data_IF_571883398248
#
_entry.id   IF_571883398248
#
_cell.length_a   1.000
_cell.length_b   1.000
_cell.length_c   1.000
_cell.angle_alpha   90.00
_cell.angle_beta   90.00
_cell.angle_gamma   90.00
#
_symmetry.space_group_name_H-M   'P 1'
#
loop_
_entity.id
_entity.type
_entity.pdbx_description
1 polymer ?
#
# COMPACT_ATOMS: atom_id res chain seq x y z
N UNK A 1 -24.74 2.24 75.54
CA UNK A 1 -25.28 2.77 73.96
C UNK A 1 -23.93 2.95 73.94
N UNK A 2 -22.61 1.57 73.38
CA UNK A 2 -21.27 1.97 73.34
C UNK A 2 -21.09 2.13 72.37
N UNK A 3 -19.86 3.19 71.66
CA UNK A 3 -19.49 3.13 70.50
C UNK A 3 -18.70 2.61 69.89
N UNK A 4 -18.96 1.74 69.11
CA UNK A 4 -17.50 0.96 68.08
C UNK A 4 -17.45 2.14 67.07
N UNK A 5 -15.94 2.42 66.47
CA UNK A 5 -15.47 3.02 65.67
C UNK A 5 -14.72 2.11 64.66
N UNK A 6 -14.94 1.92 63.12
CA UNK A 6 -13.81 0.70 62.58
C UNK A 6 -12.45 1.05 62.99
N UNK A 7 -12.28 -0.13 62.44
CA UNK A 7 -10.63 -0.49 62.25
C UNK A 7 -10.55 -0.56 60.70
N UNK A 8 -10.16 1.12 60.03
CA UNK A 8 -10.11 0.68 58.98
C UNK A 8 -8.37 0.54 58.55
N UNK A 9 -8.03 -1.09 57.97
CA UNK A 9 -6.41 -0.80 58.01
C UNK A 9 -6.30 -1.07 56.82
N UNK A 10 -5.65 0.08 55.93
CA UNK A 10 -5.67 0.23 54.80
C UNK A 10 -4.67 -0.81 54.15
N UNK A 11 -4.89 -1.64 53.31
CA UNK A 11 -3.65 -2.48 52.82
C UNK A 11 -2.70 -1.62 51.69
N UNK A 12 -2.02 -0.80 51.83
CA UNK A 12 -1.19 -0.31 50.73
C UNK A 12 -0.96 -1.39 49.78
N UNK A 13 -1.51 -2.05 48.51
CA UNK A 13 -1.08 -2.49 47.20
C UNK A 13 -0.25 -1.56 46.65
N UNK A 14 1.46 -1.09 47.08
CA UNK A 14 2.15 -0.75 46.49
C UNK A 14 2.18 -1.66 45.33
N UNK A 15 1.61 -1.85 44.06
CA UNK A 15 2.01 -2.29 43.17
C UNK A 15 3.05 -1.83 42.17
N UNK A 16 3.76 -2.51 41.59
CA UNK A 16 5.19 -2.16 41.27
C UNK A 16 4.45 -0.79 39.89
N UNK A 17 4.30 0.00 39.48
CA UNK A 17 3.62 1.19 38.29
C UNK A 17 4.33 1.18 37.02
N UNK A 18 5.46 0.27 37.58
CA UNK A 18 7.05 0.35 36.29
C UNK A 18 6.76 -0.78 35.32
N UNK A 19 5.31 -1.93 35.54
CA UNK A 19 5.43 -2.91 34.42
C UNK A 19 4.80 -2.56 33.13
N UNK A 20 3.59 -1.51 33.69
CA UNK A 20 2.79 -1.32 32.64
C UNK A 20 3.42 -0.51 31.17
N UNK A 21 4.23 0.21 31.44
CA UNK A 21 5.20 0.69 30.21
C UNK A 21 5.72 -0.26 28.94
N UNK A 22 6.02 -1.28 29.32
CA UNK A 22 6.64 -2.45 28.79
C UNK A 22 5.91 -3.33 28.13
N UNK A 23 4.64 -3.70 28.30
CA UNK A 23 3.98 -4.43 27.87
C UNK A 23 2.49 -3.78 27.31
N UNK A 24 2.74 -2.38 27.12
CA UNK A 24 1.77 -1.84 26.90
C UNK A 24 2.16 -0.89 25.63
N UNK A 25 3.44 -1.38 24.85
CA UNK A 25 3.37 -0.61 23.45
C UNK A 25 3.01 -1.50 22.92
N UNK A 26 1.51 -1.52 22.12
CA UNK A 26 1.53 -2.97 21.18
C UNK A 26 2.73 -2.78 20.35
N UNK A 27 3.35 -3.60 20.33
CA UNK A 27 4.29 -3.83 18.94
C UNK A 27 3.83 -4.13 17.35
N UNK A 28 2.53 -3.51 17.52
CA UNK A 28 2.14 -3.38 15.81
C UNK A 28 3.31 -2.51 15.69
N UNK A 29 3.93 -3.36 14.54
CA UNK A 29 4.87 -2.71 13.80
C UNK A 29 3.97 -1.35 12.82
N UNK A 30 4.34 0.14 12.90
CA UNK A 30 3.14 0.84 12.42
C UNK A 30 2.46 0.22 11.00
N UNK A 31 1.15 0.36 11.51
CA UNK A 31 0.15 -0.11 10.15
C UNK A 31 0.16 0.23 9.02
N UNK A 32 0.35 -0.68 8.10
CA UNK A 32 0.98 -0.25 6.13
C UNK A 32 -0.29 0.59 6.24
N UNK A 33 0.05 1.48 6.68
CA UNK A 33 -0.80 2.70 6.19
C UNK A 33 -0.76 3.70 4.75
N UNK A 34 0.49 3.34 4.93
CA UNK A 34 0.57 3.95 3.27
C UNK A 34 1.64 3.07 2.02
N UNK A 35 0.65 2.19 2.13
CA UNK A 35 1.78 0.88 0.43
C UNK A 35 1.88 2.27 -0.46
N UNK A 36 2.03 3.21 -0.32
CA UNK A 36 2.48 4.08 -2.13
C UNK A 36 3.70 3.81 -2.08
N UNK A 37 4.26 4.20 -3.01
CA UNK A 37 5.87 3.95 -3.57
C UNK A 37 5.94 5.24 -4.76
N UNK A 38 6.92 6.22 -4.62
CA UNK A 38 7.55 6.68 -5.79
C UNK A 38 8.55 6.54 -6.39
N UNK A 39 8.87 6.23 -7.65
CA UNK A 39 9.49 5.38 -8.59
C UNK A 39 10.64 6.24 -9.47
N UNK A 40 11.22 6.74 -9.02
CA UNK A 40 12.19 7.56 -10.20
C UNK A 40 12.89 6.66 -11.13
N UNK A 41 13.23 6.71 -12.52
CA UNK A 41 13.86 5.74 -13.39
C UNK A 41 14.82 7.17 -13.97
N UNK A 42 15.26 6.78 -14.86
CA UNK A 42 15.83 7.58 -15.82
C UNK A 42 14.82 8.06 -17.09
N UNK A 43 13.52 7.39 -17.30
CA UNK A 43 12.72 8.15 -18.15
C UNK A 43 11.72 8.90 -17.68
N UNK A 44 11.63 9.36 -15.94
CA UNK A 44 10.91 10.03 -15.10
C UNK A 44 10.50 9.75 -13.79
N UNK A 45 9.09 9.68 -13.64
CA UNK A 45 8.59 9.64 -12.36
C UNK A 45 7.53 8.93 -12.29
N UNK A 46 7.24 7.70 -11.56
CA UNK A 46 5.98 7.37 -11.84
C UNK A 46 5.90 6.99 -10.45
N UNK A 47 4.11 6.45 -9.78
CA UNK A 47 3.76 5.99 -8.73
C UNK A 47 3.28 4.53 -8.51
N UNK A 48 3.16 3.82 -7.25
CA UNK A 48 2.79 2.34 -7.35
C UNK A 48 2.78 1.86 -6.15
N UNK A 49 2.35 0.64 -5.99
CA UNK A 49 1.64 0.55 -5.01
C UNK A 49 3.19 -0.82 -3.94
N UNK A 50 2.95 -0.81 -2.89
CA UNK A 50 4.16 -1.57 -2.20
C UNK A 50 3.17 -3.48 -2.18
N UNK A 51 3.18 -4.16 -2.20
CA UNK A 51 1.72 -5.29 -2.31
C UNK A 51 3.10 -6.88 -1.84
N UNK A 52 2.40 -7.65 -1.58
CA UNK A 52 2.82 -8.48 -1.06
C UNK A 52 3.44 -9.37 -2.45
N UNK A 53 3.45 -8.95 -3.64
CA UNK A 53 4.26 -9.67 -4.55
C UNK A 53 5.21 -8.47 -5.33
N UNK A 54 5.90 -7.23 -4.47
CA UNK A 54 6.48 -6.59 -4.86
C UNK A 54 5.78 -5.05 -5.33
N UNK A 55 7.19 -4.06 -5.44
CA UNK A 55 6.21 -2.99 -5.84
C UNK A 55 6.12 -2.94 -7.43
N UNK A 56 4.51 -2.41 -7.25
CA UNK A 56 3.93 -2.36 -8.72
C UNK A 56 3.32 -1.23 -9.16
N UNK A 57 4.18 -1.02 -10.48
CA UNK A 57 3.57 -0.46 -11.42
C UNK A 57 3.72 -0.13 -12.96
N UNK A 58 2.92 1.07 -13.40
CA UNK A 58 2.23 1.31 -15.04
C UNK A 58 3.84 0.89 -15.55
N UNK A 59 4.72 1.57 -15.40
CA UNK A 59 5.91 0.90 -16.52
C UNK A 59 5.68 2.43 -17.55
N UNK A 60 5.18 3.44 -17.47
CA UNK A 60 4.94 4.42 -18.22
C UNK A 60 6.09 5.34 -18.52
N UNK A 61 7.03 5.07 -17.85
CA UNK A 61 8.57 6.24 -17.71
C UNK A 61 9.31 5.19 -18.05
N UNK A 62 9.29 3.82 -17.62
CA UNK A 62 10.75 2.58 -17.34
C UNK A 62 10.16 1.17 -18.06
N UNK A 63 10.39 0.49 -18.37
CA UNK A 63 10.03 -0.89 -18.15
C UNK A 63 11.42 -2.02 -17.74
N UNK A 64 12.31 -1.30 -17.49
CA UNK A 64 13.29 -1.95 -17.62
C UNK A 64 14.48 -0.85 -16.80
N UNK A 65 15.55 -1.43 -16.07
CA UNK A 65 16.38 -0.91 -15.69
C UNK A 65 16.69 -0.31 -14.07
N UNK A 66 17.88 0.42 -13.83
CA UNK A 66 17.61 0.98 -12.24
C UNK A 66 16.98 1.98 -11.82
N UNK A 67 16.51 2.12 -11.05
CA UNK A 67 15.12 2.93 -10.39
C UNK A 67 16.11 3.38 -8.79
N UNK A 68 15.36 4.61 -8.23
CA UNK A 68 15.35 4.96 -7.13
C UNK A 68 13.72 5.05 -6.43
N UNK A 69 13.53 4.18 -5.37
CA UNK A 69 12.78 3.85 -4.73
C UNK A 69 12.25 4.78 -3.29
N UNK A 70 11.24 5.91 -3.70
CA UNK A 70 11.05 6.18 -2.46
C UNK A 70 9.80 5.90 -1.53
N UNK A 71 9.84 5.72 -0.30
CA UNK A 71 8.36 4.54 0.29
C UNK A 71 8.59 5.27 1.65
N UNK A 72 7.46 5.40 2.14
CA UNK A 72 7.08 5.73 3.67
C UNK A 72 7.85 4.25 4.85
N UNK A 73 8.18 4.43 6.34
CA UNK A 73 8.61 3.47 7.19
C UNK A 73 7.79 4.38 8.40
N UNK A 74 6.71 4.05 8.83
CA UNK A 74 5.76 5.23 9.88
C UNK A 74 6.04 6.56 8.95
N UNK A 75 6.44 7.44 9.64
CA UNK A 75 6.52 8.85 9.25
C UNK A 75 8.15 9.29 8.63
N UNK A 76 8.57 8.43 8.51
CA UNK A 76 10.10 8.45 7.68
C UNK A 76 9.74 8.02 6.34
N UNK A 77 10.36 8.95 5.55
CA UNK A 77 11.40 8.71 4.13
C UNK A 77 11.91 7.98 3.78
N UNK A 78 12.13 6.86 2.97
CA UNK A 78 13.33 6.33 2.93
C UNK A 78 13.26 6.05 1.14
N UNK A 79 14.95 6.41 0.64
CA UNK A 79 15.10 6.03 -0.57
C UNK A 79 16.46 4.96 -0.62
N UNK A 80 15.52 4.06 -2.04
CA UNK A 80 16.39 2.90 -1.86
C UNK A 80 16.38 2.92 -3.55
N UNK A 81 17.69 1.93 -4.04
CA UNK A 81 18.26 1.62 -5.12
C UNK A 81 17.91 0.42 -5.57
N UNK A 82 16.95 0.24 -6.85
CA UNK A 82 16.36 -1.31 -7.31
C UNK A 82 16.10 -0.73 -8.91
N UNK A 83 15.87 -2.23 -9.57
CA UNK A 83 15.53 -2.87 -10.77
C UNK A 83 14.02 -2.62 -11.09
N UNK A 84 14.03 -1.96 -12.31
CA UNK A 84 12.53 -2.35 -13.08
C UNK A 84 12.42 -3.91 -13.69
N UNK A 85 11.69 -4.59 -13.22
CA UNK A 85 11.83 -5.82 -14.30
C UNK A 85 9.94 -5.87 -14.58
N UNK A 86 10.20 -6.35 -15.75
CA UNK A 86 8.40 -7.06 -16.15
C UNK A 86 7.82 -7.93 -15.55
N UNK A 87 6.67 -7.52 -14.80
CA UNK A 87 6.06 -8.69 -14.02
C UNK A 87 4.50 -9.16 -14.85
N UNK A 88 4.35 -8.84 -15.82
CA UNK A 88 3.46 -9.12 -16.52
C UNK A 88 2.36 -8.98 -16.92
N UNK A 89 1.62 -8.73 -17.79
CA UNK A 89 0.15 -8.11 -18.31
C UNK A 89 0.99 -6.72 -18.32
N UNK A 90 0.09 -5.79 -17.71
CA UNK A 90 0.03 -4.33 -17.40
C UNK A 90 1.02 -3.98 -16.43
N UNK A 91 1.39 -5.39 -15.96
CA UNK A 91 2.03 -4.33 -14.14
C UNK A 91 3.74 -4.77 -14.80
N UNK A 92 4.72 -3.77 -14.00
CA UNK A 92 6.33 -3.55 -14.00
C UNK A 92 6.27 -4.07 -12.52
N UNK A 93 7.82 -4.64 -11.96
CA UNK A 93 7.93 -4.57 -10.47
C UNK A 93 9.17 -3.64 -9.80
N UNK A 94 9.24 -2.81 -9.62
CA UNK A 94 10.40 -2.33 -8.70
C UNK A 94 10.77 -3.67 -7.89
N UNK A 95 12.49 -4.22 -8.26
CA UNK A 95 12.87 -5.36 -6.88
C UNK A 95 13.79 -4.14 -6.14
N UNK A 96 13.88 -3.94 -4.90
CA UNK A 96 14.71 -3.75 -3.61
C UNK A 96 14.97 -4.68 -3.02
N UNK A 97 15.59 -4.15 -2.03
CA UNK A 97 16.38 -5.42 -1.01
C UNK A 97 15.73 -5.12 0.20
N UNK A 98 14.63 -4.33 0.37
CA UNK A 98 14.01 -3.48 2.00
C UNK A 98 12.70 -4.31 1.54
N UNK A 99 12.05 -5.56 2.46
CA UNK A 99 10.79 -5.97 1.81
C UNK A 99 9.97 -5.52 3.53
N UNK A 100 9.21 -4.39 3.66
CA UNK A 100 8.48 -4.06 4.14
C UNK A 100 7.08 -3.63 4.54
N UNK A 101 6.90 -3.54 3.56
CA UNK A 101 5.51 -2.59 3.87
C UNK A 101 4.54 -3.80 2.09
N UNK A 102 3.22 -4.17 2.44
CA UNK A 102 2.49 -4.84 1.67
C UNK A 102 1.46 -4.84 2.02
N UNK A 103 0.84 -4.08 1.06
CA UNK A 103 -0.87 -4.22 1.03
C UNK A 103 -1.20 -5.55 0.22
N UNK A 104 -2.05 -5.85 0.60
CA UNK A 104 -2.51 -7.74 0.01
C UNK A 104 -3.42 -7.38 -0.76
N UNK A 105 -3.58 -8.64 -2.04
CA UNK A 105 -4.70 -8.38 -2.74
C UNK A 105 -6.05 -8.62 -2.48
N UNK A 106 -6.87 -7.26 -2.98
CA UNK A 106 -8.46 -7.84 -2.91
C UNK A 106 -8.45 -8.87 -3.31
N UNK A 107 -9.25 -10.23 -2.98
CA UNK A 107 -8.98 -11.17 -3.48
C UNK A 107 -10.57 -11.64 -4.47
N UNK A 108 -11.31 -10.80 -4.71
CA UNK A 108 -12.67 -10.87 -5.24
C UNK A 108 -12.60 -9.14 -6.13
N UNK A 109 -13.81 -9.41 -6.67
CA UNK A 109 -14.38 -7.96 -7.42
C UNK A 109 -14.60 -6.99 -6.36
N UNK A 110 -14.27 -6.05 -6.69
CA UNK A 110 -14.60 -4.36 -5.92
C UNK A 110 -16.36 -4.41 -6.38
N UNK A 111 -16.89 -4.08 -5.53
CA UNK A 111 -18.69 -3.56 -5.47
C UNK A 111 -18.60 -2.03 -4.76
N UNK A 112 -19.94 -1.61 -5.20
CA UNK A 112 -20.14 -0.17 -4.92
C UNK A 112 -20.52 0.07 -3.24
N UNK A 113 -20.39 -1.38 -2.62
CA UNK A 113 -20.40 -1.13 -1.04
C UNK A 113 -18.78 -1.34 -0.91
N UNK A 114 -17.72 -0.96 -1.54
CA UNK A 114 -16.86 -1.11 -0.79
C UNK A 114 -16.50 0.32 -0.69
N UNK A 115 -15.47 0.32 0.33
CA UNK A 115 -14.51 2.11 0.62
C UNK A 115 -13.21 2.25 -0.43
N UNK A 116 -13.63 2.64 -1.14
CA UNK A 116 -12.45 2.56 -2.51
C UNK A 116 -11.65 4.16 -2.35
N UNK A 117 -10.64 4.29 -1.81
CA UNK A 117 -9.76 5.05 -1.29
C UNK A 117 -8.25 5.08 -2.56
N UNK A 118 -7.89 5.86 -3.08
CA UNK A 118 -6.46 6.33 -3.71
C UNK A 118 -5.71 6.81 -2.92
N UNK A 119 -4.50 6.45 -2.78
CA UNK A 119 -3.53 7.28 -1.96
C UNK A 119 -2.66 7.76 -2.91
N UNK A 120 -2.17 9.24 -2.65
CA UNK A 120 -1.64 10.06 -3.42
C UNK A 120 -0.05 9.98 -2.75
N UNK A 121 1.06 10.40 -3.48
CA UNK A 121 2.24 11.01 -2.69
C UNK A 121 2.62 11.90 -3.03
N UNK A 122 2.81 13.35 -2.99
CA UNK A 122 3.46 14.49 -2.86
C UNK A 122 4.97 14.69 -2.89
N UNK A 123 5.92 13.59 -2.15
CA UNK A 123 7.29 13.73 -1.79
C UNK A 123 7.37 13.48 -0.66
N UNK A 124 6.50 14.36 0.43
CA UNK A 124 7.03 14.60 1.32
C UNK A 124 5.95 13.79 2.06
N UNK A 125 4.44 13.94 1.97
CA UNK A 125 3.79 13.50 2.69
C UNK A 125 2.67 12.57 1.51
N UNK A 126 1.67 11.89 2.35
CA UNK A 126 0.59 10.67 1.63
C UNK A 126 -0.50 11.31 1.77
N UNK A 127 -1.72 11.43 1.29
CA UNK A 127 -2.89 11.95 1.19
C UNK A 127 -4.14 10.97 0.19
N UNK A 128 -5.11 10.73 1.64
CA UNK A 128 -6.02 9.60 1.19
C UNK A 128 -7.06 10.45 -0.03
N UNK A 129 -7.34 10.10 -1.29
CA UNK A 129 -8.64 10.15 -2.03
C UNK A 129 -9.44 9.44 -1.78
N UNK A 130 -10.67 10.09 -1.48
CA UNK A 130 -11.82 8.70 -2.19
C UNK A 130 -12.63 8.39 -2.72
N UNK A 131 -12.96 7.09 -3.19
CA UNK A 131 -13.27 7.12 -4.55
C UNK A 131 -14.50 6.45 -4.47
N UNK A 132 -15.27 7.19 -5.48
CA UNK A 132 -16.97 6.27 -5.67
C UNK A 132 -17.20 4.95 -7.37
N UNK A 133 -16.85 4.02 -7.08
CA UNK A 133 -17.32 2.90 -8.01
C UNK A 133 -18.80 3.56 -8.45
N UNK A 134 -18.36 3.09 -10.05
CA UNK A 134 -19.57 3.90 -11.44
C UNK A 134 -19.74 2.55 -11.44
N UNK A 135 -20.98 1.84 -11.72
CA UNK A 135 -21.50 0.92 -12.46
C UNK A 135 -23.10 1.07 -12.86
N UNK A 136 -23.01 2.46 -13.68
CA UNK A 136 -23.76 2.35 -14.70
C UNK A 136 -24.31 2.74 -15.96
N UNK A 137 -24.99 2.48 -16.61
CA UNK A 137 -25.55 2.47 -18.05
C UNK A 137 -24.31 3.34 -19.42
N UNK A 138 -23.88 2.31 -19.93
CA UNK A 138 -22.70 2.43 -20.93
C UNK A 138 -21.25 2.88 -19.79
N UNK A 139 -21.18 2.14 -18.90
CA UNK A 139 -19.77 2.35 -17.53
C UNK A 139 -19.28 1.13 -17.66
N UNK A 140 -18.38 0.60 -18.15
CA UNK A 140 -17.90 -0.63 -17.27
C UNK A 140 -16.79 -1.08 -17.70
N UNK A 141 -16.28 -2.03 -16.39
CA UNK A 141 -15.13 -2.09 -15.89
C UNK A 141 -14.28 -0.75 -14.56
N UNK A 142 -13.38 -1.30 -14.76
CA UNK A 142 -13.11 -0.51 -12.80
C UNK A 142 -12.62 0.84 -12.82
N UNK A 143 -13.72 1.36 -12.62
CA UNK A 143 -13.78 2.43 -12.82
C UNK A 143 -14.57 3.82 -11.84
N UNK A 144 -14.03 4.69 -11.61
CA UNK A 144 -14.60 5.39 -9.84
C UNK A 144 -14.91 6.73 -10.69
N UNK A 145 -15.99 7.48 -10.00
CA UNK A 145 -16.43 8.76 -10.03
C UNK A 145 -15.00 9.99 -10.34
N UNK A 146 -14.84 10.69 -10.91
CA UNK A 146 -13.61 11.46 -10.59
C UNK A 146 -13.72 12.41 -9.18
N UNK A 147 -12.54 12.39 -8.51
CA UNK A 147 -12.93 12.85 -6.83
C UNK A 147 -12.63 14.61 -6.73
N UNK A 148 -12.27 15.08 -8.19
CA UNK A 148 -12.45 16.40 -8.03
C UNK A 148 -10.89 17.01 -7.76
N UNK A 149 -10.02 16.06 -6.92
CA UNK A 149 -8.69 16.63 -7.66
C UNK A 149 -8.16 15.62 -8.64
N UNK A 150 -7.06 16.08 -9.22
CA UNK A 150 -6.59 15.15 -10.11
C UNK A 150 -5.32 13.90 -9.52
N UNK A 151 -5.54 12.78 -10.43
CA UNK A 151 -4.69 11.96 -9.64
C UNK A 151 -3.80 11.07 -10.95
N UNK A 152 -2.78 11.05 -10.76
CA UNK A 152 -1.41 10.53 -11.79
C UNK A 152 -1.18 9.08 -11.73
N UNK A 153 -1.06 8.89 -13.11
CA UNK A 153 -1.08 7.38 -13.18
C UNK A 153 -0.26 6.85 -12.68
N UNK A 154 -0.54 5.55 -12.43
CA UNK A 154 0.46 5.00 -10.84
C UNK A 154 -0.56 5.19 -9.93
N UNK A 155 -1.23 5.87 -9.21
CA UNK A 155 -1.41 5.87 -8.07
C UNK A 155 -2.34 5.14 -7.78
N UNK A 156 -1.90 4.10 -6.65
CA UNK A 156 -2.70 3.44 -6.24
C UNK A 156 -4.09 3.23 -5.90
N UNK A 157 -4.25 2.32 -5.97
CA UNK A 157 -6.58 2.44 -5.19
C UNK A 157 -6.58 1.09 -4.71
N UNK A 158 -7.17 1.47 -3.46
CA UNK A 158 -7.66 0.14 -2.10
C UNK A 158 -9.14 0.23 -2.13
N UNK A 159 -9.21 -0.76 -1.17
CA UNK A 159 -10.34 -1.45 -0.34
C UNK A 159 -9.78 -0.91 0.64
N UNK A 160 -10.49 0.22 1.80
CA UNK A 160 -10.61 -0.04 2.90
C UNK A 160 -11.45 -0.91 3.51
N UNK A 161 -11.12 -2.09 4.39
CA UNK A 161 -11.28 -2.82 5.27
C UNK A 161 -12.42 -2.46 5.90
N UNK A 162 -13.50 -2.82 7.08
CA UNK A 162 -14.09 -2.26 8.22
C UNK A 162 -12.89 -2.63 9.37
N UNK A 163 -12.17 -3.17 9.59
CA UNK A 163 -10.66 -3.04 10.26
C UNK A 163 -9.54 -1.74 9.87
N UNK A 164 -9.76 -1.30 9.13
CA UNK A 164 -8.95 -0.36 8.61
C UNK A 164 -7.61 -0.79 7.60
N UNK A 165 -7.99 -1.97 7.28
CA UNK A 165 -6.69 -2.55 6.55
C UNK A 165 -6.69 -1.84 4.91
N UNK A 166 -5.99 -1.85 4.34
CA UNK A 166 -5.70 -1.36 2.82
C UNK A 166 -5.42 -2.77 2.08
N UNK A 167 -6.81 -3.23 0.81
CA UNK A 167 -6.82 -4.13 0.29
C UNK A 167 -6.44 -3.54 -1.07
N UNK A 168 -5.03 -3.79 -2.05
CA UNK A 168 -5.19 -3.40 -3.24
C UNK A 168 -5.49 -3.90 -4.40
N UNK A 169 -6.23 -3.19 -5.14
CA UNK A 169 -6.97 -3.60 -6.42
C UNK A 169 -6.64 -2.78 -7.75
N UNK A 170 -5.51 -1.88 -7.58
CA UNK A 170 -5.41 -1.77 -8.97
C UNK A 170 -4.22 -0.09 -8.96
N UNK A 171 -3.86 0.48 -9.57
CA UNK A 171 -3.39 1.45 -10.28
C UNK A 171 -4.01 2.44 -11.50
N UNK A 172 -3.97 3.80 -10.49
CA UNK A 172 -4.94 4.48 -11.90
C UNK A 172 -4.33 4.96 -12.93
N UNK A 173 -4.72 4.10 -13.83
CA UNK A 173 -4.63 3.83 -15.31
C UNK A 173 -4.40 5.41 -16.22
N UNK A 174 -5.71 5.62 -16.48
CA UNK A 174 -5.96 7.08 -16.87
C UNK A 174 -7.23 7.59 -16.48
N UNK A 175 -7.50 8.39 -16.87
CA UNK A 175 -9.26 9.20 -16.83
C UNK A 175 -9.65 9.58 -18.11
N UNK A 176 -10.92 9.72 -18.16
CA UNK A 176 -11.81 9.68 -19.02
C UNK A 176 -13.21 10.46 -18.81
N UNK A 177 -13.58 11.57 -20.22
CA UNK A 177 -14.62 12.09 -19.71
C UNK A 177 -15.96 11.51 -20.68
N UNK A 178 -16.83 11.68 -20.00
CA UNK A 178 -18.25 11.33 -20.93
C UNK A 178 -18.97 12.72 -21.52
N UNK A 179 -19.25 13.44 -22.42
CA UNK A 179 -20.23 13.94 -22.84
C UNK A 179 -21.54 13.83 -22.62
N UNK A 180 -22.79 14.26 -22.14
CA UNK A 180 -23.88 13.84 -22.47
C UNK A 180 -24.55 15.49 -22.49
N UNK A 181 -25.61 15.47 -22.60
CA UNK A 181 -26.24 16.51 -23.10
C UNK A 181 -26.68 17.74 -22.36
N UNK A 182 -26.42 17.45 -21.42
CA UNK A 182 -26.25 18.83 -20.13
C UNK A 182 -24.95 18.69 -19.24
N UNK A 183 -23.92 17.80 -19.06
CA UNK A 183 -23.16 18.22 -18.34
C UNK A 183 -21.65 17.15 -18.91
N UNK A 184 -20.77 17.50 -19.13
CA UNK A 184 -19.36 16.46 -19.15
C UNK A 184 -19.20 16.06 -17.66
N UNK A 185 -19.49 14.42 -17.84
CA UNK A 185 -18.65 13.56 -16.54
C UNK A 185 -17.34 13.36 -16.78
N UNK A 186 -16.39 13.08 -15.43
CA UNK A 186 -14.92 12.58 -15.13
C UNK A 186 -15.34 10.93 -14.64
N UNK A 187 -14.25 10.63 -15.25
CA UNK A 187 -13.97 9.41 -14.51
C UNK A 187 -12.37 8.98 -14.21
N UNK A 188 -12.46 8.09 -13.13
CA UNK A 188 -10.74 7.76 -13.45
C UNK A 188 -11.19 6.17 -13.66
N UNK A 189 -10.32 5.51 -14.64
CA UNK A 189 -9.98 4.47 -14.89
C UNK A 189 -8.77 3.42 -14.35
N UNK A 190 -9.18 2.65 -13.09
CA UNK A 190 -8.07 1.79 -12.76
C UNK A 190 -7.90 0.39 -13.20
N UNK A 191 -6.34 -0.09 -13.20
CA UNK A 191 -6.65 -1.28 -13.70
C UNK A 191 -7.32 -2.89 -12.68
N UNK A 192 -7.46 -2.61 -11.89
CA UNK A 192 -8.78 -3.46 -11.64
C UNK A 192 -7.98 -4.57 -10.95
N UNK A 193 -8.90 -5.51 -10.25
CA UNK A 193 -8.52 -6.90 -9.49
C UNK A 193 -8.10 -7.82 -10.35
N UNK A 194 -8.88 -7.63 -11.33
CA UNK A 194 -8.93 -9.39 -12.41
C UNK A 194 -7.74 -9.26 -13.70
N UNK A 195 -6.97 -7.56 -13.78
CA UNK A 195 -5.56 -7.48 -14.21
C UNK A 195 -4.50 -8.33 -13.32
N UNK A 196 -4.70 -7.87 -11.93
CA UNK A 196 -3.59 -8.18 -10.85
C UNK A 196 -3.99 -9.53 -10.63
N UNK A 197 -5.23 -10.78 -10.87
CA UNK A 197 -5.20 -11.79 -10.51
C UNK A 197 -4.44 -12.72 -12.14
N UNK A 198 -4.26 -11.86 -13.04
CA UNK A 198 -3.71 -12.85 -13.89
C UNK A 198 -2.27 -12.44 -14.34
N UNK A 199 -1.79 -11.60 -13.45
CA UNK A 199 -0.38 -11.06 -13.35
C UNK A 199 0.36 -12.05 -11.93
N UNK A 200 -0.71 -12.75 -11.13
CA UNK A 200 -0.37 -13.57 -9.66
C UNK A 200 -0.29 -15.02 -10.81
N UNK A 201 -1.06 -15.39 -11.71
CA UNK A 201 -1.42 -17.12 -12.16
C UNK A 201 0.05 -17.18 -13.13
N UNK A 202 0.70 -15.81 -13.39
CA UNK A 202 2.13 -16.42 -14.10
C UNK A 202 3.09 -16.67 -12.81
N UNK A 203 3.56 -18.03 -13.57
CA UNK A 203 4.13 -18.73 -12.27
C UNK A 203 5.62 -17.97 -12.50
N UNK A 204 6.14 -17.79 -10.78
CA UNK A 204 7.10 -17.01 -10.84
C UNK A 204 8.41 -18.18 -10.76
N UNK A 205 9.26 -17.92 -10.82
CA UNK A 205 10.46 -18.87 -10.55
C UNK A 205 10.46 -18.74 -9.44
N UNK A 206 10.67 -20.24 -9.24
CA UNK A 206 10.92 -20.13 -7.50
C UNK A 206 12.44 -19.70 -7.16
N UNK A 207 12.32 -19.02 -6.22
CA UNK A 207 13.36 -18.51 -5.39
C UNK A 207 14.45 -18.84 -5.47
N UNK A 208 15.24 -18.30 -6.26
CA UNK A 208 16.40 -18.88 -6.77
C UNK A 208 17.37 -18.96 -5.31
N UNK A 209 18.11 -20.71 -4.84
CA UNK A 209 18.42 -20.54 -4.02
C UNK A 209 19.56 -20.04 -3.26
N UNK A 210 19.06 -19.03 -2.53
CA UNK A 210 19.87 -18.39 -1.72
C UNK A 210 21.56 -18.14 -1.49
N UNK A 211 22.42 -17.62 -2.41
CA UNK A 211 23.97 -17.60 -2.13
C UNK A 211 24.36 -17.44 -1.24
N UNK A 212 25.02 -18.09 -0.44
CA UNK A 212 25.66 -17.63 0.99
C UNK A 212 26.64 -16.67 0.46
N UNK A 213 26.56 -15.65 0.92
CA UNK A 213 27.95 -14.59 0.45
C UNK A 213 28.81 -14.79 1.77
N UNK A 214 29.81 -14.78 2.24
CA UNK A 214 31.04 -14.53 2.56
C UNK A 214 31.90 -13.47 2.58
N UNK A 215 31.65 -12.76 4.48
CA UNK A 215 32.22 -11.51 4.70
C UNK A 215 33.73 -11.74 4.53
N UNK A 216 34.61 -11.04 4.61
CA UNK A 216 36.16 -11.06 4.74
C UNK A 216 36.29 -11.41 6.27
N UNK A 217 35.56 -10.66 6.76
CA UNK A 217 35.24 -11.23 8.94
C UNK A 217 34.72 -12.17 9.12
N UNK A 218 34.74 -13.16 8.29
CA UNK A 218 34.24 -14.89 8.68
C UNK A 218 32.61 -14.80 9.28
N UNK A 219 32.14 -14.06 8.55
CA UNK A 219 30.50 -14.27 9.06
C UNK A 219 29.79 -14.41 7.82
N UNK A 220 28.83 -15.27 7.53
CA UNK A 220 28.15 -16.07 6.55
C UNK A 220 26.44 -15.13 6.15
N UNK A 221 26.43 -14.65 5.48
CA UNK A 221 24.61 -14.02 5.31
C UNK A 221 24.21 -14.76 4.30
N UNK A 222 23.15 -15.35 4.15
CA UNK A 222 22.68 -16.09 3.49
C UNK A 222 21.62 -15.18 3.18
N UNK A 223 21.87 -14.08 1.60
CA UNK A 223 21.00 -13.61 0.94
C UNK A 223 20.43 -14.25 -0.05
#
# INVERSE_FOLDING_TARGET
MTHARPFALAVLLVLPGCVSHLLSRSNRMPRDDRPVVRIETRGGVEYGAATDHGLLMLGRTATEGPCRVHYFLGDQLFVEDGVVEPAGGLFYRAEIDLKHQYAHFLGRDVTEQDELVAITFDGDSTSDVPLQLVREGGVSGDVARHPGVDLDAGTPVFVRSSEGDLLFVGLVAAEASRSGEARTERYVVFTGADRLREMMLVPQRDPQPRKAKHRADGISVVK
#
